data_IF_066715982129
#
_entry.id   IF_066715982129
#
_cell.length_a   1.000
_cell.length_b   1.000
_cell.length_c   1.000
_cell.angle_alpha   90.00
_cell.angle_beta   90.00
_cell.angle_gamma   90.00
#
_symmetry.space_group_name_H-M   'P 1'
#
loop_
_entity.id
_entity.type
_entity.pdbx_description
1 polymer ?
#
# COMPACT_ATOMS: atom_id res chain seq x y z
N UNK A 1 -24.91 -16.09 0.91
CA UNK A 1 -23.62 -15.97 0.86
C UNK A 1 -22.83 -16.22 -0.76
N UNK A 2 -22.79 -17.65 -0.97
CA UNK A 2 -22.30 -17.90 -1.93
C UNK A 2 -23.06 -17.89 -2.73
N UNK A 3 -24.19 -17.13 -3.53
CA UNK A 3 -25.15 -17.01 -4.75
C UNK A 3 -24.19 -15.34 -4.96
N UNK A 4 -24.48 -14.74 -3.43
CA UNK A 4 -23.93 -13.29 -3.81
C UNK A 4 -22.21 -13.12 -3.93
N UNK A 5 -21.73 -14.06 -3.78
CA UNK A 5 -20.10 -14.48 -4.29
C UNK A 5 -20.33 -14.71 -6.16
N UNK A 6 -21.07 -15.51 -6.49
CA UNK A 6 -21.34 -16.16 -7.82
C UNK A 6 -21.72 -14.53 -8.58
N UNK A 7 -22.62 -13.87 -8.50
CA UNK A 7 -23.02 -12.95 -9.01
C UNK A 7 -22.43 -11.71 -9.33
N UNK A 8 -20.83 -11.58 -7.88
CA UNK A 8 -19.74 -10.37 -7.83
C UNK A 8 -19.15 -11.14 -8.93
N UNK A 9 -18.59 -12.50 -9.14
CA UNK A 9 -17.50 -13.19 -10.13
C UNK A 9 -17.95 -12.82 -11.20
N UNK A 10 -19.54 -13.68 -11.34
CA UNK A 10 -19.73 -13.07 -12.82
C UNK A 10 -19.99 -11.66 -13.53
N UNK A 11 -20.53 -10.74 -13.01
CA UNK A 11 -20.54 -9.44 -12.76
C UNK A 11 -18.78 -9.02 -13.01
N UNK A 12 -17.63 -9.64 -12.66
CA UNK A 12 -16.02 -8.83 -12.91
C UNK A 12 -15.50 -9.83 -14.21
N UNK A 13 -16.36 -11.45 -14.59
CA UNK A 13 -15.70 -11.17 -15.45
C UNK A 13 -16.60 -10.99 -16.81
N UNK A 14 -17.50 -10.33 -16.93
CA UNK A 14 -18.34 -9.75 -18.02
C UNK A 14 -18.16 -8.41 -18.54
N UNK A 15 -17.36 -7.95 -16.70
CA UNK A 15 -16.63 -6.69 -16.94
C UNK A 15 -15.17 -6.74 -17.75
N UNK A 16 -14.47 -7.61 -17.76
CA UNK A 16 -13.22 -7.76 -18.16
C UNK A 16 -13.22 -7.73 -19.58
N UNK A 17 -13.90 -9.26 -20.05
CA UNK A 17 -14.50 -9.18 -21.06
C UNK A 17 -14.88 -8.28 -22.18
N UNK A 18 -15.23 -6.88 -21.54
CA UNK A 18 -15.93 -5.89 -22.52
C UNK A 18 -14.67 -4.70 -22.40
N UNK A 19 -13.76 -5.26 -21.73
CA UNK A 19 -12.56 -3.95 -21.68
C UNK A 19 -11.48 -4.87 -22.68
N UNK A 20 -11.49 -6.29 -22.39
CA UNK A 20 -10.68 -6.66 -23.82
C UNK A 20 -11.35 -6.29 -24.86
N UNK A 21 -12.70 -6.45 -25.40
CA UNK A 21 -13.52 -5.85 -26.38
C UNK A 21 -13.42 -4.39 -26.90
N UNK A 22 -12.62 -3.80 -26.09
CA UNK A 22 -12.23 -2.17 -27.06
C UNK A 22 -13.59 -1.62 -27.24
N UNK A 23 -14.86 -1.92 -26.56
CA UNK A 23 -16.07 -1.25 -26.82
C UNK A 23 -16.18 -0.12 -25.91
N UNK A 24 -16.08 1.36 -26.21
CA UNK A 24 -15.33 2.71 -25.72
C UNK A 24 -16.61 3.31 -24.33
N UNK A 25 -17.91 2.94 -25.27
CA UNK A 25 -19.10 2.58 -23.63
C UNK A 25 -19.08 1.79 -22.92
N UNK A 26 -18.75 0.83 -22.96
CA UNK A 26 -19.14 -0.70 -22.10
C UNK A 26 -17.70 -0.27 -21.27
N UNK A 27 -16.08 -0.08 -21.95
CA UNK A 27 -15.20 0.44 -21.14
C UNK A 27 -15.10 0.92 -19.81
N UNK A 28 -16.23 1.68 -19.74
CA UNK A 28 -16.32 2.92 -18.40
C UNK A 28 -17.36 2.36 -17.27
N UNK A 29 -18.25 2.29 -17.76
CA UNK A 29 -18.92 0.79 -16.95
C UNK A 29 -18.17 -0.53 -16.62
N UNK A 30 -16.98 -0.81 -17.24
CA UNK A 30 -16.78 -2.16 -16.67
C UNK A 30 -15.90 -1.93 -16.26
N UNK A 31 -15.09 -0.78 -16.23
CA UNK A 31 -14.30 0.16 -15.11
C UNK A 31 -14.60 0.50 -13.53
N UNK A 32 -15.67 1.07 -14.20
CA UNK A 32 -16.49 1.13 -12.48
C UNK A 32 -16.97 0.25 -11.55
N UNK A 33 -17.48 -1.19 -12.39
CA UNK A 33 -17.72 -1.98 -11.75
C UNK A 33 -17.04 -2.77 -11.45
N UNK A 34 -15.43 -3.12 -11.93
CA UNK A 34 -14.07 -3.69 -11.52
C UNK A 34 -14.10 -2.82 -10.10
N UNK A 35 -13.85 -1.60 -10.10
CA UNK A 35 -13.50 -0.50 -8.82
C UNK A 35 -14.62 -1.14 -7.88
N UNK A 36 -15.50 -0.84 -8.03
CA UNK A 36 -16.71 -0.71 -6.83
C UNK A 36 -16.73 -2.64 -6.44
N UNK A 37 -16.75 -3.38 -7.13
CA UNK A 37 -15.94 -4.83 -6.76
C UNK A 37 -14.95 -4.84 -5.60
N UNK A 38 -13.91 -4.27 -6.20
CA UNK A 38 -12.36 -4.19 -5.18
C UNK A 38 -12.74 -3.67 -3.96
N UNK A 39 -13.22 -2.31 -3.65
CA UNK A 39 -13.73 -1.28 -2.91
C UNK A 39 -14.23 -2.51 -1.41
N UNK A 40 -15.40 -2.89 -2.24
CA UNK A 40 -15.97 -3.95 -1.05
C UNK A 40 -15.25 -4.92 -0.46
N UNK A 41 -14.64 -5.41 -1.50
CA UNK A 41 -13.55 -6.60 -1.20
C UNK A 41 -12.78 -6.10 0.14
N UNK A 42 -11.99 -5.11 -0.04
CA UNK A 42 -11.22 -3.90 0.58
C UNK A 42 -11.93 -3.93 2.12
N UNK A 43 -12.90 -3.39 1.91
CA UNK A 43 -13.80 -3.03 3.12
C UNK A 43 -14.16 -4.22 4.08
N UNK A 44 -14.68 -5.22 3.30
CA UNK A 44 -14.88 -6.64 3.91
C UNK A 44 -13.34 -7.31 4.44
N UNK A 45 -12.17 -7.08 3.49
CA UNK A 45 -10.80 -7.26 4.39
C UNK A 45 -10.39 -6.50 5.38
N UNK A 46 -10.64 -5.54 5.68
CA UNK A 46 -9.90 -4.33 6.47
C UNK A 46 -11.15 -4.89 8.17
N UNK A 47 -12.32 -5.37 8.03
CA UNK A 47 -13.23 -5.82 8.91
C UNK A 47 -13.11 -7.22 9.40
N UNK A 48 -12.06 -7.89 8.96
CA UNK A 48 -11.40 -9.34 8.96
C UNK A 48 -10.40 -9.33 9.92
N UNK A 49 -9.20 -8.07 9.45
CA UNK A 49 -8.05 -7.54 9.71
C UNK A 49 -8.05 -6.65 11.29
N UNK A 50 -9.03 -6.10 11.38
CA UNK A 50 -9.10 -5.50 12.62
C UNK A 50 -9.68 -6.51 13.88
N UNK A 51 -9.70 -7.69 13.66
CA UNK A 51 -9.87 -8.44 15.19
C UNK A 51 -8.65 -9.12 15.85
N UNK A 52 -7.16 -8.66 15.42
CA UNK A 52 -5.92 -9.24 16.00
C UNK A 52 -5.64 -8.81 17.16
N UNK A 53 -5.80 -9.41 18.50
CA UNK A 53 -5.48 -8.44 19.82
C UNK A 53 -4.09 -7.96 20.07
N UNK A 54 -3.90 -6.93 20.83
CA UNK A 54 -2.54 -6.19 20.87
C UNK A 54 -1.45 -6.56 20.56
N UNK A 55 -0.14 -6.18 19.88
CA UNK A 55 0.87 -6.74 19.54
C UNK A 55 1.68 -6.23 20.81
N UNK A 56 2.78 -6.92 21.49
CA UNK A 56 3.68 -7.04 22.58
C UNK A 56 4.69 -5.54 21.90
N UNK A 57 4.53 -4.45 22.71
CA UNK A 57 5.34 -3.42 23.02
C UNK A 57 6.91 -3.77 22.27
N UNK A 58 7.62 -4.75 22.58
CA UNK A 58 8.89 -5.14 21.84
C UNK A 58 8.96 -5.48 20.92
N UNK A 59 8.11 -5.39 19.72
CA UNK A 59 8.26 -5.92 18.33
C UNK A 59 8.63 -4.52 17.01
N UNK A 60 9.78 -4.79 16.78
CA UNK A 60 9.65 -3.83 15.49
C UNK A 60 9.52 -4.36 14.20
N UNK A 61 8.93 -3.06 13.02
CA UNK A 61 9.16 -3.56 11.68
C UNK A 61 9.48 -3.47 10.96
N UNK A 62 10.33 -4.31 10.05
CA UNK A 62 10.58 -4.69 8.86
C UNK A 62 9.90 -4.63 7.69
N UNK A 63 10.65 -3.62 6.78
CA UNK A 63 10.07 -3.22 5.47
C UNK A 63 10.99 -3.80 4.15
N UNK A 64 10.56 -4.32 3.46
CA UNK A 64 11.54 -5.10 2.43
C UNK A 64 11.18 -4.61 1.23
N UNK A 65 11.71 -3.81 0.43
CA UNK A 65 11.69 -3.73 -1.38
C UNK A 65 11.18 -5.02 -1.46
N UNK A 66 10.11 -4.96 -2.92
CA UNK A 66 10.03 -6.48 -3.27
C UNK A 66 10.29 -5.59 -5.17
N UNK A 67 10.62 -5.87 -5.95
CA UNK A 67 10.78 -5.71 -7.67
C UNK A 67 9.45 -6.05 -7.79
N UNK A 68 9.20 -5.11 -8.84
CA UNK A 68 7.44 -4.96 -9.44
C UNK A 68 7.40 -6.72 -10.13
N UNK A 69 8.09 -6.97 -10.77
CA UNK A 69 7.99 -8.88 -10.96
C UNK A 69 6.54 -9.79 -10.29
N UNK A 70 6.22 -10.63 -11.62
CA UNK A 70 4.89 -11.28 -11.20
C UNK A 70 5.41 -12.24 -10.23
N UNK A 71 5.12 -12.76 -9.26
CA UNK A 71 5.63 -13.80 -8.02
C UNK A 71 6.24 -13.27 -7.25
N UNK A 72 7.29 -12.22 -7.41
CA UNK A 72 8.09 -12.02 -6.20
C UNK A 72 7.51 -11.66 -4.75
N UNK A 73 6.67 -11.33 -4.70
CA UNK A 73 5.93 -10.76 -3.54
C UNK A 73 5.62 -12.94 -2.84
N UNK A 74 5.14 -13.41 -3.57
CA UNK A 74 4.89 -14.71 -3.23
C UNK A 74 6.11 -15.72 -2.94
N UNK A 75 7.67 -15.08 -3.42
CA UNK A 75 8.79 -15.67 -3.29
C UNK A 75 9.30 -15.32 -1.99
N UNK A 76 8.86 -13.96 -1.85
CA UNK A 76 9.22 -13.44 -0.12
C UNK A 76 8.33 -13.97 0.77
N UNK A 77 7.40 -14.05 0.59
CA UNK A 77 6.06 -14.99 1.68
C UNK A 77 6.58 -16.39 2.02
N UNK A 78 7.18 -17.22 0.39
CA UNK A 78 7.58 -18.61 1.11
C UNK A 78 8.97 -18.68 1.77
N UNK A 79 9.98 -17.08 1.46
CA UNK A 79 10.97 -17.37 2.37
C UNK A 79 10.79 -16.75 3.49
N UNK A 80 9.80 -15.27 3.75
CA UNK A 80 9.00 -15.06 5.51
C UNK A 80 9.05 -16.54 6.24
N UNK A 81 8.29 -17.31 5.99
CA UNK A 81 7.79 -18.73 6.44
C UNK A 81 8.58 -19.45 6.65
N UNK A 82 9.59 -20.25 5.85
CA UNK A 82 10.93 -20.03 6.18
C UNK A 82 11.89 -19.80 7.75
N UNK A 83 11.56 -18.57 7.50
CA UNK A 83 12.25 -18.05 8.77
C UNK A 83 11.64 -17.95 10.04
N UNK A 84 9.88 -18.90 9.81
CA UNK A 84 9.24 -18.14 10.78
C UNK A 84 8.96 -16.90 11.00
N UNK A 85 8.64 -16.55 10.51
CA UNK A 85 7.79 -14.96 10.54
C UNK A 85 6.67 -15.77 9.60
N UNK A 86 5.71 -14.85 11.41
CA UNK A 86 4.12 -14.76 10.67
C UNK A 86 3.83 -14.43 9.19
N UNK A 87 3.15 -14.84 8.00
CA UNK A 87 3.03 -14.58 7.19
C UNK A 87 1.90 -13.52 7.32
N UNK A 88 0.78 -13.42 8.07
CA UNK A 88 -0.45 -12.97 8.38
C UNK A 88 -0.36 -12.28 9.24
N UNK A 89 0.77 -11.22 9.53
CA UNK A 89 1.33 -10.49 9.85
C UNK A 89 2.11 -9.10 8.75
N UNK A 90 1.82 -10.10 7.58
CA UNK A 90 2.52 -9.21 6.22
C UNK A 90 1.81 -8.38 5.69
N UNK A 91 2.15 -6.71 5.81
CA UNK A 91 1.39 -5.89 4.81
C UNK A 91 1.86 -5.37 3.96
N UNK A 92 1.20 -5.18 2.84
CA UNK A 92 1.82 -4.70 1.19
C UNK A 92 1.90 -3.63 0.91
N UNK A 93 2.60 -2.10 0.63
CA UNK A 93 2.44 -0.75 0.54
C UNK A 93 2.79 -0.66 -0.63
N UNK A 94 2.10 -0.03 -1.95
CA UNK A 94 2.88 0.29 -2.72
C UNK A 94 3.15 2.01 -3.08
N UNK A 95 4.46 2.62 -3.18
CA UNK A 95 4.87 4.03 -3.38
C UNK A 95 4.33 4.36 -4.14
N UNK A 96 3.66 5.62 -4.10
CA UNK A 96 3.45 6.56 -4.85
C UNK A 96 4.64 7.00 -5.94
N UNK A 97 5.47 7.35 -5.45
CA UNK A 97 6.77 7.92 -6.59
C UNK A 97 7.62 7.13 -7.43
N UNK A 98 7.67 6.07 -6.75
CA UNK A 98 8.34 4.65 -7.35
C UNK A 98 7.77 3.62 -7.84
N UNK A 99 6.56 3.65 -7.56
CA UNK A 99 5.56 2.36 -7.83
C UNK A 99 6.40 0.95 -7.64
N UNK A 100 7.27 1.21 -6.43
CA UNK A 100 7.97 0.25 -6.03
C UNK A 100 7.09 -0.67 -4.42
N UNK A 101 6.98 -1.99 -4.59
CA UNK A 101 5.79 -2.70 -3.78
C UNK A 101 6.72 -2.93 -2.81
N UNK A 102 6.41 -2.37 -1.41
CA UNK A 102 7.15 -2.51 -0.46
C UNK A 102 6.38 -3.98 0.79
N UNK A 103 7.33 -4.47 1.30
CA UNK A 103 6.19 -5.52 2.13
C UNK A 103 7.08 -5.52 3.79
N UNK A 104 5.69 -5.16 4.43
CA UNK A 104 6.08 -4.78 6.21
C UNK A 104 5.54 -5.94 6.81
N UNK A 105 6.42 -6.46 7.88
CA UNK A 105 6.12 -7.20 8.83
C UNK A 105 6.57 -6.63 10.10
N UNK A 106 6.21 -7.47 11.21
CA UNK A 106 6.42 -7.40 12.89
C UNK A 106 7.15 -8.54 13.28
N UNK A 107 8.16 -8.15 13.76
CA UNK A 107 9.27 -9.35 14.35
C UNK A 107 9.49 -8.57 15.53
N UNK A 108 10.36 -9.06 16.69
CA UNK A 108 10.60 -9.32 18.40
C UNK A 108 12.31 -8.60 17.53
N UNK A 109 12.49 -7.32 18.47
CA UNK A 109 13.51 -6.88 18.39
C UNK A 109 15.00 -8.02 18.51
N UNK A 110 14.97 -8.73 19.02
CA UNK A 110 16.35 -9.57 19.41
C UNK A 110 16.54 -10.36 17.98
N UNK A 111 15.33 -10.42 17.42
CA UNK A 111 14.97 -11.18 15.94
C UNK A 111 15.48 -10.38 14.35
N UNK A 112 15.46 -9.02 14.83
CA UNK A 112 15.23 -7.89 13.61
C UNK A 112 16.56 -8.04 12.92
N UNK A 113 17.73 -8.16 13.79
CA UNK A 113 19.06 -7.99 12.80
C UNK A 113 19.16 -8.97 12.07
N UNK A 114 18.97 -10.12 13.01
CA UNK A 114 19.56 -11.59 12.62
C UNK A 114 18.70 -11.72 10.58
N UNK A 115 17.24 -11.23 11.41
CA UNK A 115 16.83 -11.61 10.19
C UNK A 115 16.65 -10.67 8.93
N UNK A 116 17.39 -9.56 9.18
CA UNK A 116 17.61 -8.47 8.50
C UNK A 116 18.74 -9.00 7.61
N UNK A 117 19.68 -8.98 8.27
CA UNK A 117 21.25 -10.38 7.64
C UNK A 117 20.82 -11.23 6.62
N UNK A 118 19.85 -12.09 6.96
CA UNK A 118 19.80 -13.56 6.74
C UNK A 118 18.95 -12.82 5.03
N UNK A 119 17.72 -12.24 4.95
CA UNK A 119 17.32 -10.90 3.84
C UNK A 119 18.17 -10.60 2.98
N UNK A 120 18.97 -9.82 3.36
CA UNK A 120 20.01 -9.07 2.76
C UNK A 120 21.03 -10.34 2.04
N UNK A 121 21.00 -11.47 2.79
CA UNK A 121 22.30 -12.80 2.12
C UNK A 121 21.28 -13.27 1.02
N UNK A 122 20.05 -12.91 1.29
CA UNK A 122 19.07 -13.66 0.18
C UNK A 122 18.72 -12.76 -1.12
N UNK A 123 19.25 -11.35 -1.57
CA UNK A 123 19.10 -10.36 -1.97
C UNK A 123 18.23 -9.47 -1.52
N UNK A 124 17.35 -9.58 -0.52
CA UNK A 124 16.73 -8.54 -0.53
C UNK A 124 16.66 -7.64 0.49
N UNK A 125 16.55 -6.28 0.22
CA UNK A 125 16.93 -4.84 1.04
C UNK A 125 15.73 -5.01 1.52
N UNK A 126 16.00 -5.36 3.33
CA UNK A 126 15.61 -4.99 4.35
C UNK A 126 15.59 -3.59 5.24
N UNK A 127 14.65 -2.92 5.66
CA UNK A 127 15.02 -1.56 6.61
C UNK A 127 14.39 -1.81 7.76
N UNK A 128 14.60 -1.12 8.72
CA UNK A 128 13.65 -0.91 10.03
C UNK A 128 12.95 0.17 10.07
N UNK A 129 11.89 0.41 9.71
CA UNK A 129 10.63 1.51 10.10
C UNK A 129 9.85 1.71 11.26
N UNK A 130 9.98 2.89 11.47
CA UNK A 130 9.80 3.34 12.72
C UNK A 130 8.24 3.30 12.61
N UNK A 131 7.55 2.44 14.07
CA UNK A 131 6.13 2.64 13.36
C UNK A 131 5.04 3.41 12.73
N UNK A 132 4.73 3.46 11.67
CA UNK A 132 3.58 4.38 11.42
C UNK A 132 2.85 4.36 12.54
N UNK A 133 1.80 5.22 13.37
CA UNK A 133 1.35 5.82 14.11
C UNK A 133 -0.05 4.69 13.50
N UNK A 134 -0.76 3.47 14.69
CA UNK A 134 -1.70 3.17 14.23
C UNK A 134 -2.99 4.07 14.27
N UNK A 135 -3.35 3.73 13.58
CA UNK A 135 -4.66 4.74 12.74
C UNK A 135 -5.77 4.63 14.00
N UNK A 136 -5.66 6.41 14.78
CA UNK A 136 -6.42 6.10 15.67
C UNK A 136 -5.68 6.48 16.95
N UNK A 137 -4.42 6.28 17.52
CA UNK A 137 -3.85 7.02 18.41
C UNK A 137 -3.54 8.60 17.98
N UNK A 138 -4.40 9.30 19.05
CA UNK A 138 -4.49 10.49 18.49
C UNK A 138 -3.18 11.11 19.05
N UNK A 139 -2.70 11.64 18.14
CA UNK A 139 -1.63 12.71 18.37
C UNK A 139 -0.72 12.73 16.50
N UNK A 140 -1.57 12.71 15.94
CA UNK A 140 -1.13 13.34 14.68
C UNK A 140 -1.44 14.90 14.70
N UNK A 141 -0.54 15.42 14.64
CA UNK A 141 -0.09 17.42 14.33
C UNK A 141 0.20 17.38 13.07
N UNK A 142 -0.30 17.35 11.85
CA UNK A 142 0.00 17.55 10.41
C UNK A 142 0.30 19.18 10.72
N UNK A 143 1.37 18.63 9.58
CA UNK A 143 2.52 20.17 9.34
C UNK A 143 1.27 21.49 8.93
N UNK A 144 1.31 22.21 9.68
CA UNK A 144 0.51 23.80 9.44
C UNK A 144 0.88 23.75 8.39
N UNK A 145 -0.05 23.70 6.84
CA UNK A 145 -0.19 24.52 5.57
C UNK A 145 -0.26 25.81 5.91
N UNK A 146 0.15 26.57 6.54
CA UNK A 146 0.38 28.07 6.19
C UNK A 146 1.72 28.35 5.90
N UNK A 147 1.76 29.23 4.35
CA UNK A 147 2.86 29.42 3.65
C UNK A 147 2.28 30.23 2.33
N UNK A 148 0.89 30.89 2.51
CA UNK A 148 0.65 31.99 1.77
C UNK A 148 1.21 33.23 1.76
N UNK A 149 2.65 33.27 1.11
CA UNK A 149 3.66 34.61 1.16
C UNK A 149 2.69 35.32 0.32
N UNK A 150 1.74 36.21 0.11
CA UNK A 150 1.32 37.44 -0.64
C UNK A 150 2.19 38.01 -0.44
N UNK A 151 3.29 38.66 -0.99
CA UNK A 151 3.54 40.34 -1.11
C UNK A 151 4.50 40.50 -1.69
N UNK A 152 5.35 40.55 -3.01
CA UNK A 152 5.89 41.79 -2.78
C UNK A 152 5.66 42.20 -4.98
N UNK A 153 4.30 42.73 -4.95
CA UNK A 153 4.26 43.65 -6.36
C UNK A 153 5.37 44.74 -5.78
N UNK A 154 6.37 45.58 -6.49
CA UNK A 154 6.40 47.16 -6.45
C UNK A 154 7.76 47.13 -7.60
N UNK A 155 7.82 47.45 -8.67
CA UNK A 155 8.32 48.64 -9.66
C UNK A 155 8.77 47.79 -10.72
N UNK A 156 7.81 48.08 -11.73
CA UNK A 156 8.46 48.37 -13.10
C UNK A 156 8.00 49.69 -13.43
N UNK A 157 8.62 50.88 -13.13
CA UNK A 157 8.25 52.61 -13.78
C UNK A 157 8.94 52.33 -15.28
N UNK A 158 7.97 52.85 -16.30
CA UNK A 158 8.28 53.89 -17.06
C UNK A 158 9.21 53.37 -17.89
N UNK A 159 9.06 53.12 -19.03
CA UNK A 159 9.78 54.33 -20.48
C UNK A 159 9.48 54.02 -21.88
N UNK A 160 8.37 54.36 -21.89
CA UNK A 160 7.34 54.73 -23.29
C UNK A 160 8.62 55.87 -24.39
N UNK A 161 8.35 55.78 -25.22
CA UNK A 161 9.14 56.98 -26.41
C UNK A 161 9.18 57.91 -26.14
N UNK A 162 9.89 58.82 -27.33
CA UNK A 162 9.27 58.94 -28.12
C UNK A 162 9.53 58.55 -29.57
#
# INVERSE_FOLDING_TARGET
MLRALHEDLSAVLTALEDLVAAEPVRERHSVTTIENLLSRGNAGLDRIRGRHPGRPSSHVRLRVAVEGRPGELALLLGRLQELEVGSDEVTSSTSEDLGTLFAEFGVTAVRAESLRRTLSEDGWNAERVHPIPAPGSGDYDPPSRDGRDRSSSRRYASRTSP
#
